data_IF_144895708717
#
_entry.id   IF_144895708717
#
_cell.length_a   1.000
_cell.length_b   1.000
_cell.length_c   1.000
_cell.angle_alpha   90.00
_cell.angle_beta   90.00
_cell.angle_gamma   90.00
#
_symmetry.space_group_name_H-M   'P 1'
#
loop_
_entity.id
_entity.type
_entity.pdbx_description
1 polymer ?
#
# COMPACT_ATOMS: atom_id res chain seq x y z
N UNK A 1 4.94 19.48 17.31
CA UNK A 1 3.50 20.14 17.46
C UNK A 1 2.61 19.31 17.60
N UNK A 2 1.57 19.56 18.21
CA UNK A 2 -0.54 19.35 18.23
C UNK A 2 -0.83 19.50 17.17
N UNK A 3 -1.31 18.50 16.43
CA UNK A 3 -2.21 18.85 15.08
C UNK A 3 -3.20 19.97 15.88
N UNK A 4 -3.36 21.04 15.15
CA UNK A 4 -4.22 21.98 15.70
C UNK A 4 -5.09 22.12 14.21
N UNK A 5 -5.72 21.12 14.13
CA UNK A 5 -6.48 20.62 13.03
C UNK A 5 -7.86 20.30 13.72
N UNK A 6 -9.07 20.57 13.69
CA UNK A 6 -10.44 19.35 13.80
C UNK A 6 -10.52 18.55 13.95
N UNK A 7 -10.63 17.45 14.83
CA UNK A 7 -10.81 16.14 14.70
C UNK A 7 -11.40 15.66 12.83
N UNK A 8 -13.02 16.38 12.92
CA UNK A 8 -13.03 16.31 11.42
C UNK A 8 -12.29 16.76 10.10
N UNK A 9 -11.97 17.58 10.59
CA UNK A 9 -10.37 18.27 9.56
C UNK A 9 -9.50 16.98 9.36
N UNK A 10 -9.22 16.69 10.84
CA UNK A 10 -8.12 15.42 10.00
C UNK A 10 -9.16 14.33 9.65
N UNK A 11 -10.14 13.60 10.04
CA UNK A 11 -10.31 12.27 9.19
C UNK A 11 -10.54 12.67 8.02
N UNK A 12 -11.40 13.91 7.43
CA UNK A 12 -11.05 13.88 6.04
C UNK A 12 -10.35 14.26 5.19
N UNK A 13 -8.91 15.00 5.34
CA UNK A 13 -7.55 14.50 5.14
C UNK A 13 -6.97 13.69 5.29
N UNK A 14 -7.31 12.52 5.95
CA UNK A 14 -6.60 11.33 6.02
C UNK A 14 -7.17 10.57 5.01
N UNK A 15 -8.58 10.50 4.75
CA UNK A 15 -9.71 9.62 4.10
C UNK A 15 -9.62 10.08 2.48
N UNK A 16 -9.15 11.18 2.30
CA UNK A 16 -8.61 11.50 0.88
C UNK A 16 -7.58 11.34 0.59
N UNK A 17 -6.48 11.15 1.51
CA UNK A 17 -4.93 10.71 1.33
C UNK A 17 -4.87 9.57 1.05
N UNK A 18 -5.96 8.26 2.01
CA UNK A 18 -6.23 6.90 1.68
C UNK A 18 -6.43 6.81 0.16
N UNK A 19 -7.24 7.60 -0.21
CA UNK A 19 -8.17 7.21 -1.34
C UNK A 19 -6.93 7.66 -2.76
N UNK A 20 -6.75 8.55 -2.34
CA UNK A 20 -5.26 9.62 -3.55
C UNK A 20 -4.28 8.21 -3.30
N UNK A 21 -3.58 7.58 -2.51
CA UNK A 21 -2.52 6.99 -2.42
C UNK A 21 -2.68 5.77 -2.72
N UNK A 22 -4.16 5.41 -2.60
CA UNK A 22 -4.62 3.80 -2.96
C UNK A 22 -4.77 3.82 -4.63
N UNK A 23 -5.14 5.12 -4.99
CA UNK A 23 -4.97 5.09 -6.77
C UNK A 23 -4.13 5.61 -7.08
N UNK A 24 -3.29 6.02 -6.78
CA UNK A 24 -1.70 6.02 -7.24
C UNK A 24 -1.15 4.57 -7.22
N UNK A 25 -1.11 4.15 -6.47
CA UNK A 25 -0.29 2.72 -6.17
C UNK A 25 -1.66 1.70 -7.24
N UNK A 26 -2.37 1.56 -7.34
CA UNK A 26 -3.41 1.04 -8.31
C UNK A 26 -2.99 1.10 -9.50
N UNK A 27 -2.74 2.47 -10.40
CA UNK A 27 -2.32 2.95 -11.66
C UNK A 27 -0.56 2.58 -11.54
N UNK A 28 -0.10 2.17 -10.62
CA UNK A 28 1.68 1.68 -10.50
C UNK A 28 1.26 0.07 -10.88
N UNK A 29 0.66 -0.55 -9.94
CA UNK A 29 0.47 -1.97 -10.46
C UNK A 29 -0.17 -2.37 -11.45
N UNK A 30 -1.27 -1.55 -12.17
CA UNK A 30 -1.25 -1.83 -13.36
C UNK A 30 -0.85 -1.58 -14.45
N UNK A 31 0.51 -0.15 -14.22
CA UNK A 31 1.06 -0.28 -15.45
C UNK A 31 2.56 -0.81 -15.27
N UNK A 32 2.75 -1.78 -14.15
CA UNK A 32 3.61 -2.87 -14.00
C UNK A 32 3.50 -4.38 -14.85
N UNK A 33 2.07 -4.24 -14.45
CA UNK A 33 1.06 -5.43 -14.87
C UNK A 33 1.03 -5.24 -16.25
N UNK A 34 1.06 -4.10 -16.95
CA UNK A 34 0.92 -4.08 -18.43
C UNK A 34 1.95 -4.06 -19.45
N UNK A 35 3.39 -3.89 -18.66
CA UNK A 35 4.56 -3.63 -19.25
C UNK A 35 4.95 -4.84 -19.12
N UNK A 36 4.53 -5.64 -18.13
CA UNK A 36 5.06 -7.18 -17.81
C UNK A 36 4.25 -8.05 -18.70
N UNK A 37 2.94 -7.70 -19.29
CA UNK A 37 2.69 -8.67 -20.41
C UNK A 37 2.75 -8.34 -21.71
N UNK A 38 3.22 -7.44 -21.97
CA UNK A 38 4.13 -6.92 -23.21
C UNK A 38 5.43 -7.41 -23.14
N UNK A 39 6.32 -7.47 -22.09
CA UNK A 39 7.83 -7.99 -22.29
C UNK A 39 7.80 -9.76 -22.39
N UNK A 40 6.31 -9.99 -22.19
CA UNK A 40 6.46 -11.62 -21.80
C UNK A 40 6.03 -12.25 -22.72
N UNK A 41 5.19 -11.53 -24.13
CA UNK A 41 4.43 -12.46 -24.85
C UNK A 41 3.10 -13.36 -24.14
N UNK A 42 2.68 -12.46 -23.28
CA UNK A 42 1.18 -13.28 -22.44
C UNK A 42 0.26 -13.30 -23.04
N UNK A 43 -0.61 -14.17 -23.92
CA UNK A 43 -1.55 -14.22 -24.20
C UNK A 43 -2.69 -14.52 -23.27
N UNK A 44 -2.96 -14.72 -22.30
CA UNK A 44 -3.59 -14.76 -21.53
C UNK A 44 -3.55 -14.53 -19.82
N UNK A 45 -4.15 -13.85 -19.09
CA UNK A 45 -3.85 -13.48 -18.20
C UNK A 45 -4.04 -14.74 -17.39
N UNK A 46 -2.45 -15.08 -16.48
CA UNK A 46 -2.98 -16.42 -15.29
C UNK A 46 -3.65 -15.76 -14.43
N UNK A 47 -5.03 -16.53 -14.37
CA UNK A 47 -5.76 -16.44 -13.30
C UNK A 47 -5.33 -16.01 -11.85
N UNK A 48 -4.07 -16.45 -11.52
CA UNK A 48 -3.51 -16.57 -10.06
C UNK A 48 -3.01 -15.10 -9.64
N UNK A 49 -2.34 -14.33 -11.14
CA UNK A 49 -1.87 -12.81 -10.78
C UNK A 49 -2.47 -11.80 -11.00
N UNK A 50 -3.71 -11.35 -10.35
CA UNK A 50 -4.90 -10.46 -10.60
C UNK A 50 -4.46 -9.37 -10.05
N UNK A 51 -3.56 -8.37 -10.82
CA UNK A 51 -3.06 -7.21 -10.36
C UNK A 51 -3.86 -6.36 -9.51
N UNK A 52 -5.08 -6.73 -9.67
CA UNK A 52 -5.61 -5.37 -8.61
C UNK A 52 -6.49 -6.39 -7.34
N UNK A 53 -5.64 -7.41 -7.35
CA UNK A 53 -5.99 -7.99 -6.38
C UNK A 53 -4.64 -7.90 -5.04
N UNK A 54 -3.42 -7.80 -5.81
CA UNK A 54 -2.25 -7.18 -5.64
C UNK A 54 -1.97 -5.86 -5.05
N UNK A 55 -2.66 -4.40 -5.95
CA UNK A 55 -2.62 -3.73 -5.64
C UNK A 55 -3.36 -2.98 -4.58
N UNK A 56 -4.48 -3.77 -4.04
CA UNK A 56 -5.42 -3.93 -2.98
C UNK A 56 -4.92 -4.23 -1.89
N UNK A 57 -3.94 -5.44 -1.92
CA UNK A 57 -3.47 -6.19 -0.91
C UNK A 57 -2.06 -4.91 -0.65
N UNK A 58 -1.43 -4.73 -0.79
CA UNK A 58 -0.40 -3.04 -1.38
C UNK A 58 -0.70 -1.71 -0.97
N UNK A 59 -2.32 -2.00 -0.94
CA UNK A 59 -3.10 -0.66 -0.33
C UNK A 59 -3.21 -0.70 1.07
N UNK A 60 -3.87 -1.89 1.41
CA UNK A 60 -4.15 -2.07 2.79
C UNK A 60 -3.04 -2.12 3.86
N UNK A 61 -1.47 -2.97 3.30
CA UNK A 61 -1.00 -3.40 3.86
C UNK A 61 -0.15 -1.82 4.14
N UNK A 62 0.51 -1.26 3.63
CA UNK A 62 1.07 0.24 3.60
C UNK A 62 -0.18 1.14 4.47
N UNK A 63 -1.28 1.66 4.01
CA UNK A 63 -2.01 1.97 4.79
C UNK A 63 -2.02 2.19 6.46
N UNK A 64 -1.93 0.57 6.69
CA UNK A 64 -1.93 0.26 8.07
C UNK A 64 -1.48 1.26 8.84
N UNK A 65 0.39 1.00 8.67
CA UNK A 65 0.98 1.77 9.63
C UNK A 65 0.69 3.26 9.28
N UNK A 66 0.45 3.63 8.42
CA UNK A 66 0.14 5.26 8.29
C UNK A 66 -1.30 5.77 8.43
N UNK A 67 -1.94 5.07 9.16
CA UNK A 67 -3.26 5.23 9.76
C UNK A 67 -2.90 4.99 11.63
N UNK A 68 -1.77 4.31 11.84
CA UNK A 68 -1.86 4.05 13.16
C UNK A 68 -0.20 5.13 13.12
N UNK A 69 0.30 5.64 12.40
CA UNK A 69 1.01 6.99 12.64
C UNK A 69 0.35 8.13 12.42
N UNK A 70 -0.81 8.42 11.95
CA UNK A 70 -1.89 9.26 12.34
C UNK A 70 -2.28 9.81 13.25
N UNK A 71 -2.74 8.49 13.65
CA UNK A 71 -3.46 8.76 15.41
C UNK A 71 -2.56 8.72 16.42
N UNK A 72 -1.07 7.87 16.59
CA UNK A 72 -0.27 8.66 17.32
C UNK A 72 0.23 9.74 17.46
N UNK A 73 0.58 10.67 16.53
CA UNK A 73 0.95 11.39 16.10
C UNK A 73 -0.55 12.79 16.73
N UNK A 74 -1.62 12.27 16.68
CA UNK A 74 -2.55 13.05 16.92
C UNK A 74 -3.14 12.71 18.28
N UNK A 75 -2.81 11.61 19.01
CA UNK A 75 -2.50 12.05 20.73
C UNK A 75 -1.47 12.03 21.02
N UNK A 76 -0.41 11.74 20.96
CA UNK A 76 1.17 12.10 21.80
C UNK A 76 1.69 13.13 21.00
N UNK A 77 3.42 13.34 21.07
CA UNK A 77 4.00 14.31 21.33
C UNK A 77 5.13 13.48 20.20
N UNK A 78 5.17 12.69 20.00
CA UNK A 78 5.80 11.87 18.43
C UNK A 78 5.68 12.29 17.06
N UNK A 79 6.25 12.73 16.51
CA UNK A 79 6.39 12.92 15.07
C UNK A 79 6.03 11.83 14.23
N UNK A 80 5.32 12.14 13.50
CA UNK A 80 4.63 11.56 12.47
C UNK A 80 5.11 10.68 11.63
N UNK A 81 6.60 10.80 11.16
CA UNK A 81 7.57 10.36 10.68
C UNK A 81 8.32 9.16 11.21
N UNK A 82 8.64 9.85 12.74
CA UNK A 82 8.96 8.43 14.12
C UNK A 82 7.79 7.26 13.90
N UNK A 83 6.16 7.95 14.54
CA UNK A 83 5.20 6.91 14.55
C UNK A 83 5.12 6.15 13.05
N UNK A 84 5.57 6.65 11.85
CA UNK A 84 5.20 5.64 10.74
C UNK A 84 7.00 4.84 10.74
N UNK A 85 7.63 5.12 11.05
CA UNK A 85 8.81 4.04 10.87
C UNK A 85 8.85 2.94 12.43
N UNK A 86 8.20 3.52 13.88
CA UNK A 86 7.91 2.28 14.31
C UNK A 86 6.77 1.31 13.86
N UNK A 87 5.65 2.38 13.87
CA UNK A 87 4.40 1.26 13.13
C UNK A 87 5.04 0.47 11.88
N UNK A 88 5.89 0.62 10.81
CA UNK A 88 6.22 0.20 9.74
C UNK A 88 7.23 -1.11 9.91
N UNK A 89 8.47 -0.60 10.98
CA UNK A 89 9.51 -1.44 11.58
C UNK A 89 8.43 -2.65 12.06
N UNK A 90 7.76 -2.68 12.92
CA UNK A 90 6.68 -3.47 14.10
C UNK A 90 5.44 -4.46 13.19
N UNK A 91 5.44 -3.77 12.15
CA UNK A 91 4.71 -4.47 11.08
C UNK A 91 5.22 -5.84 10.13
N UNK A 92 6.41 -5.15 9.80
CA UNK A 92 7.75 -6.06 9.26
C UNK A 92 8.02 -6.63 9.88
N UNK A 93 8.46 -6.62 11.19
CA UNK A 93 8.90 -7.51 11.87
C UNK A 93 7.67 -8.68 12.60
N UNK A 94 6.52 -8.13 12.99
CA UNK A 94 5.27 -9.48 12.79
C UNK A 94 5.20 -10.12 11.48
N UNK A 95 5.11 -9.44 10.35
CA UNK A 95 5.62 -10.48 9.24
C UNK A 95 6.77 -11.17 9.18
N UNK A 96 7.66 -10.88 9.18
CA UNK A 96 9.05 -11.35 9.40
C UNK A 96 8.42 -12.96 10.39
N UNK A 97 8.19 -12.55 11.65
CA UNK A 97 7.73 -13.74 12.80
C UNK A 97 6.49 -14.59 12.11
N UNK A 98 5.77 -14.16 11.38
CA UNK A 98 4.85 -15.12 10.90
C UNK A 98 5.35 -15.69 9.76
N UNK A 99 5.96 -15.47 8.99
CA UNK A 99 6.90 -16.27 7.89
C UNK A 99 7.79 -17.27 8.02
N UNK A 100 8.70 -17.30 9.67
CA UNK A 100 9.03 -17.82 10.29
C UNK A 100 8.39 -19.25 10.84
N UNK A 101 7.67 -18.95 11.50
CA UNK A 101 6.32 -20.10 11.96
C UNK A 101 6.30 -20.27 10.74
N UNK A 102 5.77 -20.37 9.63
CA UNK A 102 4.70 -21.16 8.67
C UNK A 102 5.81 -21.71 8.07
N UNK A 103 7.18 -21.44 8.01
CA UNK A 103 8.30 -21.88 7.48
C UNK A 103 8.83 -23.35 8.56
N UNK A 104 8.41 -22.96 9.67
CA UNK A 104 8.88 -24.44 10.74
C UNK A 104 7.55 -25.48 10.68
N UNK A 105 6.74 -25.16 9.47
CA UNK A 105 5.46 -25.77 10.11
C UNK A 105 5.87 -27.44 8.58
N UNK A 106 5.59 -28.92 9.25
CA UNK A 106 6.19 -29.67 8.22
C UNK A 106 4.65 -29.61 6.69
N UNK A 107 6.24 -29.71 6.07
CA UNK A 107 5.25 -29.57 4.68
C UNK A 107 4.99 -28.82 3.89
N UNK A 108 5.70 -27.82 4.92
CA UNK A 108 5.59 -25.76 3.79
C UNK A 108 6.46 -25.36 2.89
N UNK A 109 6.33 -25.18 1.66
CA UNK A 109 6.96 -24.52 0.64
C UNK A 109 6.64 -23.34 0.50
N UNK A 110 7.38 -22.92 2.20
CA UNK A 110 7.20 -20.79 2.15
C UNK A 110 8.33 -20.14 0.97
N UNK A 111 9.23 -21.01 1.31
CA UNK A 111 10.39 -20.62 -0.06
C UNK A 111 10.21 -20.31 -1.50
N UNK A 112 8.94 -20.84 -2.00
CA UNK A 112 8.46 -20.85 -3.27
C UNK A 112 7.10 -19.81 -3.11
N UNK A 113 7.02 -19.10 -2.37
CA UNK A 113 5.71 -18.02 -1.85
C UNK A 113 5.63 -16.46 -2.09
N UNK A 114 4.88 -15.74 -2.50
CA UNK A 114 4.81 -14.50 -3.01
C UNK A 114 5.47 -13.98 -2.13
N UNK A 115 4.92 -14.41 -0.58
CA UNK A 115 5.30 -13.77 1.51
C UNK A 115 6.52 -13.66 0.88
N UNK A 116 7.50 -14.23 0.87
CA UNK A 116 8.56 -14.23 0.95
C UNK A 116 9.49 -12.98 0.12
N UNK A 117 9.00 -12.82 -1.07
CA UNK A 117 9.42 -11.62 -1.70
C UNK A 117 8.40 -10.20 -1.10
N UNK A 118 7.29 -10.55 -0.33
CA UNK A 118 6.87 -9.33 0.43
C UNK A 118 7.68 -9.14 1.53
N UNK A 119 8.23 -9.94 2.07
CA UNK A 119 9.12 -9.24 3.30
C UNK A 119 10.38 -8.38 2.78
N UNK A 120 10.59 -9.01 1.60
CA UNK A 120 12.05 -8.18 1.25
C UNK A 120 11.86 -7.18 0.99
N UNK A 121 10.49 -7.18 0.10
CA UNK A 121 9.98 -5.43 -0.72
C UNK A 121 8.97 -4.75 0.54
N UNK A 122 8.62 -5.48 1.43
CA UNK A 122 8.26 -4.42 2.74
C UNK A 122 8.59 -2.77 3.21
N UNK A 123 10.35 -2.98 3.67
CA UNK A 123 10.90 -1.93 3.66
C UNK A 123 10.89 -0.55 2.53
N UNK A 124 11.38 -1.66 1.21
CA UNK A 124 11.04 -0.18 0.23
C UNK A 124 9.57 0.15 0.14
N UNK A 125 9.00 -1.19 -0.12
CA UNK A 125 7.27 -0.34 -0.55
C UNK A 125 6.48 0.56 0.70
N UNK A 126 7.39 0.40 1.92
CA UNK A 126 7.09 1.31 3.30
C UNK A 126 7.34 2.80 2.67
N UNK A 127 8.92 2.45 2.42
CA UNK A 127 9.62 3.78 2.59
C UNK A 127 9.33 4.90 1.09
N UNK A 128 8.58 4.10 0.00
CA UNK A 128 8.06 4.77 -0.87
C UNK A 128 6.48 5.38 -0.68
N UNK A 129 5.79 4.38 0.51
CA UNK A 129 4.34 4.68 0.40
C UNK A 129 4.41 5.99 1.39
N UNK A 130 5.31 6.13 2.74
CA UNK A 130 5.61 7.57 3.09
C UNK A 130 5.20 9.09 2.51
N UNK A 131 6.32 9.16 1.57
CA UNK A 131 6.05 10.48 0.67
C UNK A 131 4.63 10.32 0.18
N UNK A 132 4.33 9.41 -0.69
CA UNK A 132 3.01 9.30 -0.98
C UNK A 132 1.85 9.89 -0.23
N UNK A 133 1.79 9.13 0.71
CA UNK A 133 0.94 9.49 1.84
C UNK A 133 0.94 10.69 2.58
N UNK A 134 2.08 11.17 3.03
CA UNK A 134 2.09 12.33 4.05
C UNK A 134 2.80 13.48 3.44
N UNK A 135 3.49 13.60 2.41
CA UNK A 135 3.60 14.65 1.32
C UNK A 135 3.23 15.34 0.89
N UNK A 136 3.04 16.90 0.65
CA UNK A 136 2.13 17.43 -0.64
C UNK A 136 0.57 17.62 -0.20
N UNK A 137 -0.20 18.05 -0.90
CA UNK A 137 -1.67 18.15 -0.82
C UNK A 137 -2.80 16.98 -1.00
N UNK A 138 -3.63 17.17 -0.16
CA UNK A 138 -4.22 15.98 -0.24
C UNK A 138 -5.29 15.60 -1.09
N UNK A 139 -5.27 17.04 -2.06
CA UNK A 139 -5.99 16.99 -3.37
C UNK A 139 -5.21 18.11 -4.04
N UNK A 140 -4.91 17.20 -4.93
CA UNK A 140 -3.62 17.82 -6.49
C UNK A 140 -4.58 17.36 -7.72
N UNK A 141 -3.99 18.01 -9.19
CA UNK A 141 -4.20 17.71 -10.18
C UNK A 141 -3.87 15.92 -10.67
N UNK A 142 -2.96 15.95 -10.34
CA UNK A 142 -2.21 14.24 -10.60
C UNK A 142 -2.86 13.37 -9.36
N UNK A 143 -3.50 13.19 -8.12
CA UNK A 143 -4.52 12.63 -7.41
C UNK A 143 -5.55 12.23 -8.20
N UNK A 144 -6.08 13.54 -8.79
CA UNK A 144 -7.20 13.11 -9.48
C UNK A 144 -7.12 12.80 -10.52
N UNK A 145 -6.21 12.85 -11.10
CA UNK A 145 -6.33 12.26 -12.68
C UNK A 145 -5.63 10.46 -12.05
N UNK A 146 -5.31 10.39 -11.15
CA UNK A 146 -4.93 9.01 -10.80
C UNK A 146 -6.06 8.11 -10.39
N UNK A 147 -7.17 9.14 -9.50
CA UNK A 147 -8.18 8.31 -9.13
C UNK A 147 -9.06 8.03 -10.22
N UNK A 148 -9.48 9.23 -10.94
CA UNK A 148 -10.10 9.07 -12.43
C UNK A 148 -9.59 7.81 -13.40
N UNK A 149 -7.98 7.50 -13.41
CA UNK A 149 -7.66 6.39 -13.63
C UNK A 149 -7.65 5.47 -13.19
N UNK A 150 -7.62 5.18 -11.95
CA UNK A 150 -8.02 3.79 -11.37
C UNK A 150 -9.59 3.62 -11.16
N UNK A 151 -9.91 4.33 -10.91
CA UNK A 151 -11.82 4.20 -11.30
C UNK A 151 -12.42 3.63 -12.57
N UNK A 152 -11.58 4.09 -13.77
CA UNK A 152 -11.61 3.56 -15.21
C UNK A 152 -10.97 2.31 -15.34
N UNK A 153 -9.98 1.85 -15.03
CA UNK A 153 -9.44 0.25 -14.99
C UNK A 153 -10.28 -0.39 -14.03
N UNK A 154 -10.37 -0.40 -12.70
CA UNK A 154 -11.53 -0.74 -11.62
C UNK A 154 -12.93 -1.20 -12.64
N UNK A 155 -13.67 0.05 -13.10
CA UNK A 155 -14.45 -0.13 -14.20
C UNK A 155 -14.32 -1.15 -15.41
N UNK A 156 -13.17 -1.24 -16.17
CA UNK A 156 -13.07 -2.31 -16.99
C UNK A 156 -12.88 -3.72 -16.76
N UNK A 157 -12.08 -3.81 -15.17
CA UNK A 157 -12.21 -4.84 -14.69
C UNK A 157 -13.25 -5.90 -14.67
N UNK A 158 -14.63 -5.04 -13.70
CA UNK A 158 -15.81 -5.63 -13.89
C UNK A 158 -16.56 -5.86 -14.79
N UNK A 159 -16.10 -5.09 -16.46
CA UNK A 159 -16.87 -5.77 -17.64
C UNK A 159 -16.16 -6.40 -18.43
N UNK A 160 -15.05 -6.89 -17.87
CA UNK A 160 -14.08 -7.93 -18.88
C UNK A 160 -14.66 -9.54 -18.10
#
# INVERSE_FOLDING_TARGET
MYSTKSGISLVSDTLIRAVSTTAILFVIVAVIALLRGVSQDVHYPLASDDWYLVAGFLSIWCFVPALLATLVSAFSKISLGKSYMLAGLLQVILLYGYSFHIANQPGNELGSSPLMLLVYLAIPVAAVYYPLFFVGRPTNRLRLAAIVLAALLLGYVQLS
#
